data_IF_324680097826
#
_entry.id   IF_324680097826
#
_cell.length_a   1.000
_cell.length_b   1.000
_cell.length_c   1.000
_cell.angle_alpha   90.00
_cell.angle_beta   90.00
_cell.angle_gamma   90.00
#
_symmetry.space_group_name_H-M   'P 1'
#
loop_
_entity.id
_entity.type
_entity.pdbx_description
1 polymer ?
#
# COMPACT_ATOMS: atom_id res chain seq x y z
N UNK A 1 51.46 -32.22 -10.91
CA UNK A 1 50.82 -32.73 -9.37
C UNK A 1 49.99 -33.87 -9.21
N UNK A 2 50.13 -35.00 -8.75
CA UNK A 2 49.30 -36.20 -8.65
C UNK A 2 48.03 -35.95 -7.46
N UNK A 3 47.34 -35.30 -7.42
CA UNK A 3 45.79 -35.10 -6.43
C UNK A 3 45.38 -36.24 -6.06
N UNK A 4 45.75 -36.39 -4.93
CA UNK A 4 45.43 -37.70 -3.90
C UNK A 4 43.81 -37.84 -4.46
N UNK A 5 43.33 -38.85 -4.06
CA UNK A 5 41.68 -39.35 -4.32
C UNK A 5 41.12 -39.05 -3.41
N UNK A 6 41.35 -38.69 -2.25
CA UNK A 6 40.93 -37.98 -0.84
C UNK A 6 40.59 -36.26 -1.20
N UNK A 7 41.37 -35.70 -1.60
CA UNK A 7 41.36 -33.93 -2.35
C UNK A 7 40.17 -33.58 -3.41
N UNK A 8 40.65 -34.86 -4.38
CA UNK A 8 39.51 -34.26 -5.48
C UNK A 8 37.61 -34.97 -4.68
N UNK A 9 37.63 -36.08 -4.51
CA UNK A 9 36.26 -36.58 -3.97
C UNK A 9 36.13 -35.19 -2.59
N UNK A 10 36.42 -34.86 -2.39
CA UNK A 10 36.44 -33.45 -1.06
C UNK A 10 36.27 -32.88 -2.33
N UNK A 11 37.07 -32.11 -3.17
CA UNK A 11 37.14 -30.97 -3.65
C UNK A 11 35.32 -30.60 -4.41
N UNK A 12 35.48 -32.25 -5.41
CA UNK A 12 34.02 -32.40 -6.26
C UNK A 12 32.91 -32.23 -5.66
N UNK A 13 33.13 -32.85 -4.27
CA UNK A 13 31.72 -33.20 -3.69
C UNK A 13 31.16 -31.78 -3.22
N UNK A 14 31.98 -30.52 -2.17
CA UNK A 14 32.10 -29.63 -1.89
C UNK A 14 31.60 -28.29 -2.96
N UNK A 15 32.46 -28.84 -4.56
CA UNK A 15 31.71 -27.93 -5.38
C UNK A 15 30.45 -28.53 -6.16
N UNK A 16 29.87 -29.38 -6.39
CA UNK A 16 28.59 -29.66 -6.41
C UNK A 16 27.37 -29.07 -4.98
N UNK A 17 27.47 -29.40 -3.99
CA UNK A 17 27.07 -28.91 -3.11
C UNK A 17 27.16 -26.79 -2.89
N UNK A 18 28.21 -26.65 -3.40
CA UNK A 18 28.56 -24.91 -3.46
C UNK A 18 27.58 -24.63 -4.70
N UNK A 19 27.30 -25.24 -5.78
CA UNK A 19 26.71 -25.11 -7.18
C UNK A 19 25.53 -25.22 -6.87
N UNK A 20 25.09 -26.26 -6.25
CA UNK A 20 23.48 -26.50 -5.99
C UNK A 20 23.41 -25.48 -5.28
N UNK A 21 23.54 -25.14 -3.83
CA UNK A 21 23.19 -24.59 -2.51
C UNK A 21 23.14 -23.05 -3.36
N UNK A 22 23.90 -22.98 -3.68
CA UNK A 22 24.28 -21.58 -4.26
C UNK A 22 22.72 -20.96 -5.65
N UNK A 23 22.85 -22.09 -6.79
CA UNK A 23 21.99 -21.92 -7.57
C UNK A 23 20.42 -21.89 -6.95
N UNK A 24 19.86 -23.13 -6.34
CA UNK A 24 18.39 -22.67 -5.18
C UNK A 24 18.63 -21.55 -4.36
N UNK A 25 19.33 -20.65 -3.76
CA UNK A 25 19.34 -19.66 -3.13
C UNK A 25 18.73 -18.50 -4.38
N UNK A 26 20.03 -18.43 -5.50
CA UNK A 26 19.49 -17.80 -6.57
C UNK A 26 18.18 -17.60 -7.31
N UNK A 27 17.79 -18.54 -7.20
CA UNK A 27 16.30 -18.82 -7.86
C UNK A 27 15.43 -18.62 -6.71
N UNK A 28 15.35 -19.10 -5.38
CA UNK A 28 14.46 -18.63 -4.32
C UNK A 28 14.36 -16.95 -4.42
N UNK A 29 15.91 -16.25 -4.21
CA UNK A 29 16.00 -14.74 -3.76
C UNK A 29 14.96 -13.91 -5.20
N UNK A 30 15.11 -14.45 -6.53
CA UNK A 30 14.54 -13.86 -7.96
C UNK A 30 13.34 -14.14 -7.34
N UNK A 31 12.78 -15.41 -7.25
CA UNK A 31 11.52 -15.98 -7.03
C UNK A 31 10.45 -14.79 -6.03
N UNK A 32 11.28 -14.56 -4.86
CA UNK A 32 10.94 -14.31 -3.85
C UNK A 32 10.61 -12.54 -4.39
N UNK A 33 11.41 -11.73 -4.92
CA UNK A 33 11.60 -10.54 -5.26
C UNK A 33 10.49 -10.42 -5.96
N UNK A 34 10.33 -11.28 -7.10
CA UNK A 34 8.93 -10.80 -8.05
C UNK A 34 7.57 -10.72 -7.40
N UNK A 35 7.61 -12.42 -6.86
CA UNK A 35 6.42 -12.70 -5.71
C UNK A 35 6.42 -11.34 -5.04
N UNK A 36 6.96 -10.56 -4.34
CA UNK A 36 6.56 -9.65 -3.57
C UNK A 36 6.05 -8.44 -4.20
N UNK A 37 6.38 -8.03 -5.55
CA UNK A 37 6.29 -7.03 -6.24
C UNK A 37 5.11 -7.49 -6.94
N UNK A 38 4.79 -8.42 -7.07
CA UNK A 38 3.56 -8.61 -8.10
C UNK A 38 2.10 -8.52 -6.52
N UNK A 39 2.52 -8.99 -5.70
CA UNK A 39 1.56 -9.57 -4.34
C UNK A 39 1.40 -7.95 -4.09
N UNK A 40 2.56 -6.96 -3.53
CA UNK A 40 2.20 -5.38 -3.43
C UNK A 40 1.83 -5.05 -4.40
N UNK A 41 1.14 -4.79 -5.28
CA UNK A 41 0.60 -4.46 -6.44
C UNK A 41 -0.71 -4.57 -6.51
N UNK A 42 -1.37 -5.98 -6.12
CA UNK A 42 -2.56 -6.50 -5.88
C UNK A 42 -3.11 -5.73 -4.50
N UNK A 43 -1.95 -5.82 -3.34
CA UNK A 43 -2.83 -5.67 -1.98
C UNK A 43 -2.62 -4.05 -2.00
N UNK A 44 -2.15 -3.42 -3.06
CA UNK A 44 -2.62 -1.93 -2.80
C UNK A 44 -3.77 -1.69 -3.61
N UNK A 45 -3.88 -1.57 -4.80
CA UNK A 45 -4.64 -2.03 -5.72
C UNK A 45 -6.36 -2.67 -4.56
N UNK A 46 -6.07 -3.24 -3.90
CA UNK A 46 -7.30 -3.79 -3.15
C UNK A 46 -7.31 -2.77 -2.26
N UNK A 47 -6.26 -2.24 -1.39
CA UNK A 47 -6.61 -1.25 -0.19
C UNK A 47 -7.16 0.26 -1.26
N UNK A 48 -6.68 0.58 -2.83
CA UNK A 48 -7.35 1.56 -3.13
C UNK A 48 -9.01 1.27 -4.07
N UNK A 49 -9.12 0.65 -4.17
CA UNK A 49 -10.60 0.07 -3.89
C UNK A 49 -11.09 0.43 -2.92
N UNK A 50 -11.14 -0.46 -1.67
CA UNK A 50 -11.79 -0.53 -0.95
C UNK A 50 -11.74 1.24 0.06
N UNK A 51 -10.47 2.20 -0.10
CA UNK A 51 -10.61 3.75 0.26
C UNK A 51 -12.04 4.15 -0.86
N UNK A 52 -11.76 3.62 -2.29
CA UNK A 52 -12.69 4.12 -3.16
C UNK A 52 -14.29 4.38 -2.75
N UNK A 53 -14.78 2.79 -3.10
CA UNK A 53 -15.78 2.32 -2.58
C UNK A 53 -16.42 3.10 -0.96
N UNK A 54 -15.47 3.15 -0.54
CA UNK A 54 -15.89 4.02 1.21
C UNK A 54 -16.10 5.24 1.04
N UNK A 55 -15.32 6.05 -0.02
CA UNK A 55 -15.62 7.36 -0.27
C UNK A 55 -16.83 7.66 -1.23
N UNK A 56 -17.02 6.63 -1.74
CA UNK A 56 -18.25 7.07 -2.62
C UNK A 56 -19.52 6.55 -2.00
N UNK A 57 -19.29 6.00 -1.08
CA UNK A 57 -20.62 5.15 0.22
C UNK A 57 -20.95 6.81 1.03
N UNK A 58 -19.80 7.45 1.37
CA UNK A 58 -20.08 8.85 2.35
C UNK A 58 -20.90 10.04 1.16
N UNK A 59 -20.08 9.97 0.06
CA UNK A 59 -20.84 10.75 -1.00
C UNK A 59 -22.22 10.31 -1.44
N UNK A 60 -22.42 8.83 -1.28
CA UNK A 60 -23.69 8.62 -1.87
C UNK A 60 -24.59 8.94 -0.88
N UNK A 61 -24.10 8.91 0.53
CA UNK A 61 -25.66 9.50 1.36
C UNK A 61 -26.10 10.63 0.88
N UNK A 62 -25.11 11.55 0.62
CA UNK A 62 -25.24 13.11 0.42
C UNK A 62 -26.31 13.13 -0.67
N UNK A 63 -25.90 12.34 -1.13
CA UNK A 63 -26.59 12.41 -2.91
C UNK A 63 -28.08 11.59 -2.90
N UNK A 64 -28.73 10.64 -1.94
CA UNK A 64 -29.78 10.38 -1.08
C UNK A 64 -30.45 11.49 -0.52
N UNK A 65 -29.63 12.06 0.40
CA UNK A 65 -30.30 12.99 1.36
C UNK A 65 -30.85 14.31 0.63
N UNK A 66 -29.89 14.55 -0.64
CA UNK A 66 -30.21 15.60 -1.25
C UNK A 66 -31.62 14.94 -2.26
N UNK A 67 -31.71 14.36 -2.90
CA UNK A 67 -32.76 13.49 -4.00
C UNK A 67 -34.21 13.24 -3.17
N UNK A 68 -34.05 12.75 -1.51
CA UNK A 68 -35.23 12.81 -0.79
C UNK A 68 -35.64 14.34 -0.70
N UNK A 69 -34.78 15.22 -0.92
CA UNK A 69 -34.74 16.97 -0.46
C UNK A 69 -35.61 17.47 -1.12
N UNK A 70 -35.64 16.96 -2.64
CA UNK A 70 -36.64 17.31 -3.92
C UNK A 70 -38.14 16.94 -3.65
N UNK A 71 -38.21 15.98 -3.36
CA UNK A 71 -39.71 15.88 -3.50
C UNK A 71 -40.88 15.96 -2.12
N UNK A 72 -39.46 16.47 -0.89
CA UNK A 72 -39.90 17.38 0.26
C UNK A 72 -40.25 18.50 -0.29
N UNK A 73 -39.74 19.26 -0.82
CA UNK A 73 -39.71 20.86 -1.26
C UNK A 73 -40.38 21.13 -2.28
N UNK A 74 -41.69 20.68 -2.07
CA UNK A 74 -42.70 21.29 -3.25
C UNK A 74 -43.59 22.95 -2.70
N UNK A 75 -43.26 23.29 -3.92
CA UNK A 75 -43.81 24.65 -4.44
C UNK A 75 -43.73 25.96 -2.27
N UNK A 76 -42.91 26.79 -2.78
CA UNK A 76 -42.60 27.85 -1.88
C UNK A 76 -42.15 27.18 -0.17
N UNK A 77 -40.76 26.38 -0.59
CA UNK A 77 -39.90 25.59 0.64
C UNK A 77 -40.00 26.39 1.98
N UNK A 78 -39.53 27.78 1.65
CA UNK A 78 -39.54 28.36 2.48
C UNK A 78 -40.40 29.23 3.33
N UNK A 79 -41.41 28.96 3.19
CA UNK A 79 -42.92 29.46 3.66
C UNK A 79 -42.95 29.62 5.33
N UNK A 80 -43.89 30.35 5.70
CA UNK A 80 -43.41 30.11 7.28
C UNK A 80 -44.43 29.01 7.94
N UNK A 81 -45.37 28.22 6.80
CA UNK A 81 -45.59 27.33 7.26
C UNK A 81 -45.21 25.84 7.04
N UNK A 82 -43.96 26.34 6.28
CA UNK A 82 -43.23 24.87 6.50
C UNK A 82 -42.06 24.66 7.24
N UNK A 83 -41.96 25.54 7.41
CA UNK A 83 -40.46 26.43 8.55
C UNK A 83 -40.79 25.32 9.38
N UNK A 84 -40.80 24.99 10.28
CA UNK A 84 -40.86 23.84 11.71
C UNK A 84 -40.44 22.47 10.96
N UNK A 85 -41.21 22.15 9.86
CA UNK A 85 -41.13 21.26 9.27
C UNK A 85 -39.70 20.70 8.38
N UNK A 86 -39.08 21.98 7.60
CA UNK A 86 -38.03 21.62 6.73
C UNK A 86 -36.90 21.59 8.56
N UNK A 87 -36.94 22.30 9.30
CA UNK A 87 -36.45 22.55 10.61
C UNK A 87 -35.78 21.15 11.21
N UNK A 88 -36.89 20.26 11.17
CA UNK A 88 -36.90 19.43 11.64
C UNK A 88 -36.07 18.33 10.12
N UNK A 89 -36.62 18.10 9.47
CA UNK A 89 -35.48 17.73 8.30
C UNK A 89 -34.38 18.04 7.96
N UNK A 90 -33.98 19.21 8.09
CA UNK A 90 -32.68 19.25 7.50
C UNK A 90 -31.84 18.67 8.91
N UNK A 91 -32.12 18.94 10.37
CA UNK A 91 -31.73 18.33 11.70
C UNK A 91 -31.41 17.09 10.98
N UNK A 92 -32.71 16.20 10.50
CA UNK A 92 -32.52 14.57 10.50
C UNK A 92 -31.48 14.69 9.55
N UNK A 93 -31.44 15.37 8.57
CA UNK A 93 -30.19 14.79 7.88
C UNK A 93 -29.11 14.72 8.24
N UNK A 94 -28.63 16.01 9.02
CA UNK A 94 -27.15 16.18 9.47
C UNK A 94 -27.20 15.52 10.64
N UNK A 95 -28.04 14.79 11.82
CA UNK A 95 -28.25 13.88 12.58
C UNK A 95 -27.76 12.61 11.69
N UNK A 96 -28.31 12.02 11.15
CA UNK A 96 -27.81 10.71 10.32
C UNK A 96 -26.57 10.79 9.25
N UNK A 97 -26.37 11.86 9.06
CA UNK A 97 -25.01 11.99 8.03
C UNK A 97 -23.68 13.16 8.76
N UNK A 98 -22.95 12.29 9.82
CA UNK A 98 -21.70 13.08 10.54
C UNK A 98 -20.88 13.77 9.36
N UNK A 99 -20.96 12.90 8.09
CA UNK A 99 -20.00 13.52 6.95
C UNK A 99 -20.50 14.90 6.60
N UNK A 100 -21.76 15.46 6.66
CA UNK A 100 -22.47 16.21 6.48
C UNK A 100 -21.72 17.58 7.21
N UNK A 101 -21.74 18.16 6.56
CA UNK A 101 -21.47 20.03 7.07
C UNK A 101 -22.39 20.63 7.49
N UNK A 102 -23.38 21.19 6.34
CA UNK A 102 -24.15 21.61 6.07
C UNK A 102 -25.38 21.51 5.03
N UNK A 103 -26.43 21.84 5.33
CA UNK A 103 -27.78 21.47 4.57
C UNK A 103 -28.35 22.72 4.38
N UNK A 104 -28.97 23.20 3.29
CA UNK A 104 -29.42 24.51 2.55
C UNK A 104 -30.45 24.67 1.60
N UNK A 105 -31.05 25.58 1.69
CA UNK A 105 -31.78 25.63 0.27
C UNK A 105 -32.05 27.19 -0.01
N UNK A 106 -31.59 27.59 -1.17
CA UNK A 106 -31.57 28.67 -1.64
C UNK A 106 -32.43 29.05 -2.59
N UNK A 107 -33.56 30.02 -2.58
CA UNK A 107 -34.85 30.10 -3.04
C UNK A 107 -34.25 30.94 -4.15
N UNK A 108 -35.13 30.89 -5.77
CA UNK A 108 -35.11 31.73 -6.54
C UNK A 108 -35.51 32.45 -7.12
N UNK A 109 -36.92 32.83 -6.41
CA UNK A 109 -37.51 34.26 -6.40
C UNK A 109 -37.07 35.10 -6.18
N UNK A 110 -36.82 35.15 -4.61
CA UNK A 110 -36.30 36.61 -4.06
C UNK A 110 -35.36 36.14 -3.29
N UNK A 111 -33.92 35.05 -3.78
CA UNK A 111 -33.16 34.43 -2.94
C UNK A 111 -32.96 34.81 -1.16
N UNK A 112 -33.91 34.41 -0.68
CA UNK A 112 -34.18 33.93 0.23
C UNK A 112 -32.98 32.85 0.74
N UNK A 113 -32.18 32.28 1.81
CA UNK A 113 -31.56 31.28 2.41
C UNK A 113 -32.03 31.07 3.48
N UNK A 114 -31.93 29.71 3.79
CA UNK A 114 -32.11 28.94 4.75
C UNK A 114 -31.08 27.88 4.97
N UNK A 115 -30.13 27.42 6.34
CA UNK A 115 -28.99 27.08 6.04
C UNK A 115 -28.69 26.20 7.90
N UNK A 116 -28.55 25.11 7.68
CA UNK A 116 -28.06 24.52 8.83
C UNK A 116 -27.09 24.08 9.05
N UNK A 117 -26.27 24.16 9.70
CA UNK A 117 -24.83 23.81 9.80
C UNK A 117 -24.12 23.12 11.53
N UNK A 118 -23.21 22.47 10.84
CA UNK A 118 -22.58 21.36 12.12
C UNK A 118 -21.42 22.32 12.71
N UNK A 119 -21.65 22.52 13.77
CA UNK A 119 -20.63 23.22 14.59
C UNK A 119 -19.65 22.65 15.47
N UNK A 120 -18.43 23.03 15.77
CA UNK A 120 -17.22 22.45 15.83
C UNK A 120 -17.35 21.84 17.50
N UNK A 121 -18.56 21.93 18.50
CA UNK A 121 -18.84 21.22 19.52
C UNK A 121 -19.96 19.85 19.11
N UNK A 122 -20.39 20.30 17.62
CA UNK A 122 -20.89 19.05 17.40
C UNK A 122 -22.93 19.30 17.43
N UNK A 123 -23.47 20.89 17.70
CA UNK A 123 -24.33 21.56 18.00
C UNK A 123 -24.07 21.89 16.10
N UNK A 124 -26.23 22.39 16.33
CA UNK A 124 -26.79 22.68 14.94
C UNK A 124 -26.58 23.83 14.93
N UNK A 125 -26.12 25.34 14.18
CA UNK A 125 -26.78 26.11 13.91
C UNK A 125 -27.92 26.15 12.67
N UNK A 126 -28.91 27.47 12.80
CA UNK A 126 -29.33 27.47 11.96
C UNK A 126 -29.38 29.22 11.48
N UNK A 127 -29.00 29.37 10.19
CA UNK A 127 -28.71 31.09 9.50
C UNK A 127 -29.87 31.05 8.67
N UNK A 128 -30.35 32.27 8.82
CA UNK A 128 -31.51 32.53 7.78
C UNK A 128 -31.17 33.60 7.41
N UNK A 129 -31.44 33.68 5.66
CA UNK A 129 -30.80 35.09 5.30
C UNK A 129 -32.35 35.48 4.30
N UNK A 130 -32.49 36.80 4.62
CA UNK A 130 -33.57 36.95 4.01
C UNK A 130 -33.93 38.72 3.15
N UNK A 131 -33.69 39.24 2.10
CA UNK A 131 -33.79 40.24 1.89
C UNK A 131 -35.10 41.42 2.19
N UNK A 132 -34.64 42.47 2.94
CA UNK A 132 -35.64 43.10 3.48
C UNK A 132 -35.34 44.43 2.86
N UNK A 133 -36.01 45.47 2.56
CA UNK A 133 -36.35 46.92 2.09
C UNK A 133 -34.66 47.06 1.41
N UNK A 134 -34.12 46.66 0.37
CA UNK A 134 -32.92 46.59 -0.04
C UNK A 134 -31.25 46.15 0.72
N UNK A 135 -32.14 45.72 1.78
CA UNK A 135 -30.68 44.56 3.33
C UNK A 135 -31.22 43.57 3.27
N UNK A 136 -29.56 42.91 3.96
CA UNK A 136 -29.70 41.55 3.90
C UNK A 136 -30.23 41.38 5.26
N UNK A 137 -31.51 41.03 6.03
CA UNK A 137 -31.50 40.40 7.26
C UNK A 137 -30.95 38.73 7.55
N UNK A 138 -30.17 38.85 8.39
CA UNK A 138 -29.36 37.52 8.86
C UNK A 138 -29.77 37.20 10.07
N UNK A 139 -30.65 35.68 10.40
CA UNK A 139 -30.64 35.95 11.67
C UNK A 139 -30.02 34.06 12.12
N UNK A 140 -29.06 33.94 12.98
CA UNK A 140 -28.59 32.93 13.66
C UNK A 140 -29.50 32.14 15.05
N UNK A 141 -30.12 30.93 14.77
CA UNK A 141 -30.16 30.14 15.93
C UNK A 141 -29.14 29.25 16.10
N UNK A 142 -29.07 29.16 17.94
CA UNK A 142 -27.51 28.01 17.98
C UNK A 142 -28.81 26.81 19.21
N UNK A 143 -28.18 25.73 19.04
CA UNK A 143 -28.86 24.85 19.71
C UNK A 143 -28.79 24.79 21.15
N UNK A 144 -27.04 25.46 21.22
CA UNK A 144 -26.92 25.23 22.72
C UNK A 144 -27.30 26.96 23.29
N UNK A 145 -27.76 27.26 24.43
CA UNK A 145 -28.36 28.16 25.52
C UNK A 145 -27.58 28.93 25.79
N UNK A 146 -25.74 28.49 25.89
CA UNK A 146 -24.67 29.70 26.55
C UNK A 146 -24.26 29.89 25.03
N UNK A 147 -24.89 29.54 23.88
CA UNK A 147 -24.25 30.32 22.77
C UNK A 147 -25.08 31.48 22.20
N UNK A 148 -26.58 31.09 23.53
CA UNK A 148 -27.29 32.52 23.15
C UNK A 148 -27.02 33.84 24.12
N UNK A 149 -25.60 34.27 23.92
CA UNK A 149 -26.01 35.64 24.20
C UNK A 149 -26.19 36.96 23.07
N UNK A 150 -27.27 37.12 23.66
CA UNK A 150 -28.29 37.76 22.99
C UNK A 150 -29.56 37.52 22.03
N UNK A 151 -30.81 38.03 21.88
CA UNK A 151 -31.64 37.52 21.37
C UNK A 151 -31.13 37.56 19.86
N UNK A 152 -32.17 37.09 18.73
CA UNK A 152 -31.61 37.35 17.10
C UNK A 152 -31.01 38.52 16.71
N UNK A 153 -29.73 39.34 17.31
CA UNK A 153 -29.67 40.76 16.79
C UNK A 153 -29.75 40.54 15.34
N UNK A 154 -30.44 41.27 14.87
CA UNK A 154 -30.73 41.43 13.95
C UNK A 154 -29.48 42.60 12.75
N UNK A 155 -28.12 41.88 13.21
CA UNK A 155 -27.27 42.48 13.01
C UNK A 155 -27.03 42.91 11.19
N UNK A 156 -27.32 44.75 11.20
CA UNK A 156 -27.21 45.28 9.98
C UNK A 156 -25.55 45.02 10.02
N UNK A 157 -25.22 43.75 9.45
CA UNK A 157 -23.85 43.82 8.62
C UNK A 157 -23.80 44.30 7.47
N UNK A 158 -23.34 45.19 7.09
CA UNK A 158 -22.46 45.07 5.57
C UNK A 158 -22.03 44.79 5.06
N UNK A 159 -22.16 43.12 5.28
CA UNK A 159 -21.50 42.15 4.76
C UNK A 159 -21.49 42.04 3.33
N UNK A 160 -21.00 42.02 2.08
CA UNK A 160 -21.48 41.47 0.48
C UNK A 160 -22.71 40.65 0.81
N UNK A 161 -23.41 41.07 -0.24
CA UNK A 161 -24.86 41.03 0.25
C UNK A 161 -24.77 39.05 -0.96
N UNK A 162 -25.05 38.55 0.13
CA UNK A 162 -24.95 36.90 0.21
C UNK A 162 -26.00 36.84 -0.93
N UNK A 163 -26.14 36.05 -2.18
CA UNK A 163 -27.00 36.15 -2.92
C UNK A 163 -26.68 34.12 -3.39
N UNK A 164 -27.66 33.40 -2.78
CA UNK A 164 -27.20 31.85 -3.25
C UNK A 164 -27.12 31.69 -4.64
N UNK A 165 -27.81 32.73 -5.67
CA UNK A 165 -28.12 32.36 -7.14
C UNK A 165 -26.92 32.78 -7.66
N UNK A 166 -26.09 33.18 -6.93
CA UNK A 166 -24.39 33.55 -7.40
C UNK A 166 -23.49 32.53 -7.54
N UNK A 167 -24.14 31.62 -6.41
CA UNK A 167 -22.77 30.64 -6.47
C UNK A 167 -22.55 29.69 -6.80
N UNK A 168 -21.39 28.70 -7.12
CA UNK A 168 -21.19 27.81 -7.73
C UNK A 168 -22.40 26.95 -7.50
N UNK A 169 -22.31 25.80 -6.84
CA UNK A 169 -23.37 25.00 -6.35
C UNK A 169 -24.91 25.47 -7.01
N UNK A 170 -25.26 26.37 -6.47
CA UNK A 170 -26.63 26.74 -7.21
C UNK A 170 -26.87 26.88 -8.64
N UNK A 171 -25.52 27.63 -9.40
CA UNK A 171 -25.71 27.76 -10.48
C UNK A 171 -25.51 27.05 -11.71
N UNK A 172 -24.40 25.97 -10.92
CA UNK A 172 -24.53 24.89 -11.57
C UNK A 172 -25.46 23.88 -11.91
N UNK A 173 -26.37 23.26 -10.92
CA UNK A 173 -27.55 22.65 -10.66
C UNK A 173 -28.92 23.44 -11.58
N UNK A 174 -28.68 24.64 -11.41
CA UNK A 174 -30.05 25.21 -12.16
C UNK A 174 -29.91 25.21 -13.44
N UNK A 175 -28.47 25.70 -14.06
CA UNK A 175 -27.84 25.38 -15.41
C UNK A 175 -28.26 24.05 -16.07
N UNK A 176 -27.65 23.57 -15.56
CA UNK A 176 -28.07 21.54 -15.91
C UNK A 176 -29.48 20.78 -15.82
N UNK A 177 -30.10 21.94 -14.66
CA UNK A 177 -31.62 21.10 -14.53
C UNK A 177 -31.62 19.85 -13.91
N UNK A 178 -30.77 19.41 -13.32
CA UNK A 178 -30.15 17.62 -12.63
C UNK A 178 -29.32 18.47 -11.22
N UNK A 179 -29.06 17.36 -10.61
CA UNK A 179 -28.24 17.25 -9.90
C UNK A 179 -27.01 17.39 -9.95
N UNK A 180 -25.93 18.19 -9.08
CA UNK A 180 -24.72 18.05 -10.07
C UNK A 180 -23.74 18.36 -8.45
N UNK A 181 -22.59 17.65 -8.60
CA UNK A 181 -21.48 17.89 -7.75
C UNK A 181 -20.62 18.68 -8.11
N UNK A 182 -20.28 20.25 -7.05
CA UNK A 182 -19.53 21.01 -7.57
C UNK A 182 -17.60 20.79 -7.51
N UNK A 183 -16.83 21.36 -8.33
CA UNK A 183 -15.61 21.37 -7.92
C UNK A 183 -15.43 21.62 -6.40
N UNK A 184 -14.13 21.13 -5.72
CA UNK A 184 -13.78 21.61 -4.21
C UNK A 184 -13.89 23.57 -4.64
N UNK A 185 -14.23 23.74 -3.90
CA UNK A 185 -14.17 25.40 -3.28
C UNK A 185 -14.22 26.26 -2.19
N UNK A 186 -13.90 26.79 -1.50
CA UNK A 186 -13.79 27.43 -0.30
C UNK A 186 -15.82 27.55 0.52
N UNK A 187 -16.53 27.31 1.28
CA UNK A 187 -17.16 27.68 1.59
C UNK A 187 -17.47 28.82 2.19
N UNK A 188 -18.64 29.77 2.21
CA UNK A 188 -18.25 31.02 3.02
C UNK A 188 -19.14 30.58 4.42
N UNK A 189 -18.77 31.32 5.39
CA UNK A 189 -18.08 32.48 5.67
C UNK A 189 -16.46 32.05 6.11
N UNK A 190 -16.92 30.76 6.24
CA UNK A 190 -15.27 29.82 7.35
C UNK A 190 -14.28 29.93 6.82
N UNK A 191 -14.25 29.75 4.90
CA UNK A 191 -12.90 29.93 4.04
C UNK A 191 -12.69 27.98 4.43
N UNK A 192 -13.54 27.12 4.52
CA UNK A 192 -13.50 25.64 4.68
C UNK A 192 -13.50 25.14 3.39
N UNK A 193 -12.14 24.08 2.66
CA UNK A 193 -12.53 23.22 1.64
C UNK A 193 -13.50 22.58 1.62
N UNK A 194 -14.39 22.70 0.15
CA UNK A 194 -14.96 21.44 0.30
C UNK A 194 -15.64 21.25 -0.47
N UNK A 195 -16.98 20.25 -0.94
CA UNK A 195 -17.69 20.43 -2.34
C UNK A 195 -19.16 19.79 -1.90
N UNK A 196 -20.10 20.65 -2.76
CA UNK A 196 -21.52 20.80 -2.21
C UNK A 196 -22.16 19.65 -3.49
N UNK A 197 -23.04 18.80 -2.61
CA UNK A 197 -24.17 18.15 -3.50
C UNK A 197 -25.51 19.03 -3.77
N UNK A 198 -25.63 19.28 -5.07
CA UNK A 198 -26.63 20.44 -4.76
C UNK A 198 -27.75 19.75 -5.96
N UNK A 199 -29.15 19.78 -5.77
CA UNK A 199 -30.74 19.63 -6.34
C UNK A 199 -31.36 20.71 -6.65
N UNK A 200 -31.59 21.13 -8.11
CA UNK A 200 -33.04 22.53 -8.20
C UNK A 200 -34.26 21.30 -8.11
N UNK A 201 -34.92 22.13 -6.99
CA UNK A 201 -36.10 21.77 -6.96
C UNK A 201 -37.21 22.82 -8.11
N UNK A 202 -38.30 21.79 -8.50
CA UNK A 202 -39.57 22.65 -9.67
C UNK A 202 -40.34 22.20 -8.64
N UNK A 203 -41.16 22.93 -9.04
CA UNK A 203 -42.66 22.86 -8.51
C UNK A 203 -43.52 23.89 -10.20
N UNK A 204 -44.79 23.08 -10.64
CA UNK A 204 -45.49 23.33 -11.94
C UNK A 204 -44.29 23.47 -12.86
N UNK A 205 -43.00 22.61 -13.19
CA UNK A 205 -42.28 23.17 -14.02
C UNK A 205 -41.28 24.08 -13.96
N UNK A 206 -41.28 24.71 -12.97
CA UNK A 206 -40.70 26.56 -12.56
C UNK A 206 -39.57 26.12 -11.78
N UNK A 207 -38.40 26.48 -11.67
CA UNK A 207 -37.58 26.65 -10.32
C UNK A 207 -38.20 27.28 -9.45
N UNK A 208 -38.31 26.65 -8.29
CA UNK A 208 -38.36 27.39 -6.76
C UNK A 208 -36.80 27.57 -5.95
N UNK A 209 -36.06 27.07 -6.50
CA UNK A 209 -34.63 27.06 -5.52
C UNK A 209 -33.54 25.88 -6.15
N UNK A 210 -33.21 25.94 -5.49
CA UNK A 210 -31.35 24.83 -5.10
C UNK A 210 -31.41 24.52 -3.63
N UNK A 211 -31.91 22.91 -3.72
CA UNK A 211 -31.03 22.66 -2.15
C UNK A 211 -29.50 22.28 -2.02
N UNK A 212 -28.75 22.48 -1.39
CA UNK A 212 -27.49 22.16 -1.62
C UNK A 212 -26.68 21.11 0.07
N UNK A 213 -26.19 20.81 -0.06
CA UNK A 213 -25.62 19.86 0.97
C UNK A 213 -23.59 19.83 0.35
N UNK A 214 -23.82 20.29 1.59
CA UNK A 214 -22.21 20.37 2.20
C UNK A 214 -21.15 18.98 2.68
N UNK A 215 -20.31 18.63 2.13
CA UNK A 215 -19.26 17.89 2.23
C UNK A 215 -18.22 18.01 2.46
N UNK A 216 -17.32 18.78 3.83
CA UNK A 216 -15.91 19.21 4.03
C UNK A 216 -15.08 18.43 3.64
N UNK A 217 -13.87 18.55 3.39
CA UNK A 217 -12.55 17.96 2.77
C UNK A 217 -11.62 17.25 4.36
N UNK A 218 -12.23 18.40 5.25
CA UNK A 218 -11.52 17.80 6.27
C UNK A 218 -11.91 16.31 6.31
N UNK A 219 -13.21 15.92 6.50
CA UNK A 219 -13.91 14.76 6.76
C UNK A 219 -13.14 13.54 6.00
N UNK A 220 -13.35 13.92 4.65
CA UNK A 220 -12.04 13.31 3.68
C UNK A 220 -10.73 12.63 4.00
N UNK A 221 -10.27 14.07 4.58
CA UNK A 221 -8.71 13.62 4.83
C UNK A 221 -8.76 12.88 6.31
N UNK A 222 -9.19 13.26 7.17
CA UNK A 222 -9.49 12.63 8.62
C UNK A 222 -9.79 10.78 8.63
N UNK A 223 -10.80 10.88 7.36
CA UNK A 223 -10.94 8.86 6.33
C UNK A 223 -9.73 8.52 5.96
N UNK A 224 -9.01 9.39 4.93
CA UNK A 224 -7.78 9.14 4.74
C UNK A 224 -6.77 8.90 5.93
N UNK A 225 -6.38 9.76 6.82
CA UNK A 225 -5.39 9.65 7.76
C UNK A 225 -6.04 7.98 8.65
N UNK A 226 -6.96 7.76 8.99
CA UNK A 226 -7.27 6.56 9.51
C UNK A 226 -7.07 5.07 8.88
N UNK A 227 -6.60 5.24 7.23
CA UNK A 227 -6.36 3.98 6.73
C UNK A 227 -5.19 3.39 6.95
N UNK A 228 -5.06 2.12 7.25
CA UNK A 228 -3.35 1.48 7.83
C UNK A 228 -2.93 0.83 6.50
N UNK A 229 -1.90 1.67 5.79
CA UNK A 229 -1.40 1.15 4.49
C UNK A 229 -0.39 0.75 4.98
N UNK A 230 0.09 -0.48 4.90
CA UNK A 230 1.41 -0.70 5.91
C UNK A 230 1.88 0.15 7.27
N UNK A 231 3.28 0.04 7.70
CA UNK A 231 3.05 0.95 8.85
C UNK A 231 3.42 2.36 8.60
N UNK A 232 3.73 3.00 7.38
CA UNK A 232 3.95 4.52 7.39
C UNK A 232 3.22 4.86 5.97
N UNK A 233 2.49 4.48 4.99
CA UNK A 233 1.98 4.48 4.09
C UNK A 233 0.72 5.43 3.85
N UNK A 234 0.85 6.18 3.00
CA UNK A 234 -0.29 7.52 2.75
C UNK A 234 -1.22 7.13 2.00
N UNK A 235 -2.80 7.11 1.92
CA UNK A 235 -3.22 8.08 0.75
C UNK A 235 -4.09 9.24 0.98
N UNK A 236 -3.95 9.15 -0.19
CA UNK A 236 -4.43 11.25 -0.36
C UNK A 236 -5.30 10.75 -2.19
N UNK A 237 -6.12 11.90 -2.38
CA UNK A 237 -6.58 12.01 -3.80
C UNK A 237 -6.60 13.12 -4.62
N UNK A 238 -6.16 13.24 -5.38
CA UNK A 238 -5.99 14.09 -6.70
C UNK A 238 -6.71 14.50 -7.76
N UNK A 239 -6.52 15.30 -8.32
CA UNK A 239 -7.95 16.07 -9.69
C UNK A 239 -7.46 15.79 -10.96
N UNK A 240 -8.57 16.26 -11.69
CA UNK A 240 -7.76 15.67 -13.40
C UNK A 240 -6.61 16.61 -13.59
N UNK A 241 -6.29 18.06 -13.08
CA UNK A 241 -4.90 18.34 -13.41
C UNK A 241 -4.14 18.07 -12.72
N UNK A 242 -4.33 16.49 -11.84
CA UNK A 242 -3.26 16.13 -10.81
C UNK A 242 -2.95 16.96 -9.83
N UNK A 243 -3.49 17.74 -9.38
CA UNK A 243 -3.08 18.63 -7.73
C UNK A 243 -3.88 17.87 -6.79
N UNK A 244 -2.96 17.96 -5.68
CA UNK A 244 -3.40 17.04 -4.33
C UNK A 244 -4.88 17.92 -3.73
N UNK A 245 -5.75 17.41 -3.76
CA UNK A 245 -7.38 17.79 -3.11
C UNK A 245 -7.75 17.40 -1.85
N UNK A 246 -7.02 16.04 -1.34
CA UNK A 246 -7.19 15.74 0.12
C UNK A 246 -6.21 14.75 0.53
N UNK A 247 -5.53 15.46 2.04
CA UNK A 247 -4.23 13.78 2.91
C UNK A 247 -4.48 13.84 3.40
N UNK A 248 -3.97 13.16 4.67
CA UNK A 248 -4.21 13.04 6.12
C UNK A 248 -4.16 14.00 6.81
N UNK A 249 -3.05 15.01 6.10
CA UNK A 249 -2.58 16.06 6.76
C UNK A 249 -2.92 16.96 7.04
N UNK A 250 -4.08 17.33 6.31
CA UNK A 250 -4.96 18.53 6.18
C UNK A 250 -5.32 19.05 7.17
N UNK A 251 -4.67 20.12 8.09
CA UNK A 251 -5.14 20.72 9.29
C UNK A 251 -6.30 22.00 8.78
N UNK A 252 -6.91 22.32 10.02
CA UNK A 252 -8.65 22.96 10.23
C UNK A 252 -8.22 24.43 9.67
N UNK A 253 -7.36 25.45 9.56
CA UNK A 253 -7.38 26.79 9.73
C UNK A 253 -6.77 27.28 8.41
N UNK A 254 -6.51 26.76 7.51
CA UNK A 254 -5.85 27.07 5.99
C UNK A 254 -5.99 26.06 5.05
N UNK A 255 -6.90 25.48 4.27
CA UNK A 255 -6.80 25.11 2.88
C UNK A 255 -5.32 25.90 1.94
N UNK A 256 -4.09 25.00 2.76
CA UNK A 256 -3.14 24.83 1.93
C UNK A 256 -3.21 24.07 0.73
N UNK A 257 -3.09 24.61 -0.54
CA UNK A 257 -2.96 23.43 -1.70
C UNK A 257 -1.47 23.25 -0.73
N UNK A 258 -0.93 21.85 -0.42
CA UNK A 258 0.73 21.64 -0.41
C UNK A 258 1.24 22.31 -0.71
N UNK A 259 2.17 23.50 -0.29
CA UNK A 259 3.22 23.82 -1.01
C UNK A 259 4.32 22.73 -1.93
N UNK A 260 4.02 22.86 -3.20
CA UNK A 260 5.05 21.67 -3.37
C UNK A 260 6.14 22.07 -3.18
N UNK A 261 6.66 23.31 -3.61
CA UNK A 261 8.01 23.70 -3.75
C UNK A 261 8.79 23.68 -2.16
N UNK A 262 7.97 24.04 -1.24
CA UNK A 262 8.36 23.71 -0.16
C UNK A 262 7.46 22.99 1.26
N UNK A 263 7.32 21.56 0.65
CA UNK A 263 6.58 20.72 1.34
C UNK A 263 7.00 20.32 2.99
N UNK A 264 6.41 20.54 3.86
CA UNK A 264 6.15 20.28 5.11
C UNK A 264 6.90 18.48 4.89
N UNK A 265 7.86 18.28 6.17
CA UNK A 265 7.91 16.81 6.31
C UNK A 265 7.05 15.79 6.15
N UNK A 266 6.06 16.05 6.69
CA UNK A 266 4.72 15.08 6.95
C UNK A 266 4.01 14.62 5.17
N UNK A 267 4.18 15.86 4.18
CA UNK A 267 3.37 16.01 3.07
C UNK A 267 4.69 15.74 2.02
N UNK A 268 6.30 15.61 2.61
CA UNK A 268 7.03 15.70 1.47
C UNK A 268 7.30 14.37 0.74
N UNK A 269 6.53 13.09 0.99
CA UNK A 269 6.63 12.02 0.41
C UNK A 269 5.37 12.38 -0.30
N UNK A 270 3.98 12.44 -0.05
CA UNK A 270 3.04 12.77 -1.35
C UNK A 270 3.32 13.57 -1.92
N UNK A 271 4.03 14.65 -1.76
CA UNK A 271 4.19 15.81 -3.17
C UNK A 271 5.12 15.06 -4.05
N UNK A 272 6.40 14.38 -3.51
CA UNK A 272 6.82 13.42 -4.18
C UNK A 272 6.40 12.30 -4.86
N UNK A 273 5.58 11.86 -4.88
CA UNK A 273 4.29 10.80 -5.18
C UNK A 273 4.11 11.43 -6.43
N UNK A 274 3.48 12.32 -6.22
CA UNK A 274 2.84 13.24 -7.00
C UNK A 274 3.31 13.46 -8.09
N UNK A 275 4.73 14.01 -8.00
CA UNK A 275 5.75 15.11 -8.98
C UNK A 275 6.00 13.75 -9.83
N UNK A 276 6.60 12.71 -9.16
CA UNK A 276 6.81 11.55 -9.74
C UNK A 276 6.08 10.48 -10.75
N UNK A 277 4.42 10.66 -10.31
CA UNK A 277 3.44 10.78 -10.66
C UNK A 277 3.41 11.07 -12.46
N UNK A 278 3.05 12.87 -12.25
CA UNK A 278 3.48 13.78 -13.84
C UNK A 278 4.23 13.11 -14.00
N UNK A 279 5.56 13.14 -14.20
CA UNK A 279 6.81 13.18 -14.88
C UNK A 279 6.23 11.55 -15.36
N UNK A 280 6.24 10.42 -15.15
CA UNK A 280 5.08 9.32 -15.83
C UNK A 280 4.84 8.98 -16.76
N UNK A 281 3.72 9.75 -16.31
CA UNK A 281 2.06 10.08 -17.20
C UNK A 281 1.93 11.62 -18.05
N UNK A 282 3.49 12.08 -18.23
CA UNK A 282 3.50 13.26 -18.73
C UNK A 282 2.65 13.05 -20.24
N UNK A 283 2.96 11.83 -21.01
CA UNK A 283 2.28 12.06 -22.74
C UNK A 283 0.86 11.63 -22.21
N UNK A 284 0.24 11.19 -21.28
CA UNK A 284 -1.07 10.43 -21.36
C UNK A 284 -2.03 11.18 -20.83
N UNK A 285 -3.34 11.27 -21.68
CA UNK A 285 -4.95 11.98 -21.50
C UNK A 285 -5.07 11.43 -20.28
N UNK A 286 -5.70 12.18 -19.46
CA UNK A 286 -6.57 11.77 -18.22
C UNK A 286 -7.37 11.18 -18.87
N UNK A 287 -8.26 10.77 -19.81
CA UNK A 287 -9.01 9.55 -20.31
C UNK A 287 -7.97 8.15 -20.28
N UNK A 288 -7.32 8.14 -20.67
CA UNK A 288 -6.34 7.08 -21.07
C UNK A 288 -5.82 6.97 -19.40
N UNK A 289 -5.91 7.75 -18.16
CA UNK A 289 -4.99 7.32 -17.04
C UNK A 289 -6.27 6.26 -15.96
N UNK A 290 -7.35 6.62 -16.67
CA UNK A 290 -8.98 5.77 -15.96
C UNK A 290 -8.93 4.66 -16.45
N UNK A 291 -7.87 4.38 -17.24
CA UNK A 291 -8.72 2.73 -17.72
C UNK A 291 -7.83 1.70 -16.66
N UNK A 292 -6.98 1.99 -16.02
CA UNK A 292 -6.53 1.16 -15.51
C UNK A 292 -4.82 1.43 -14.04
N UNK A 293 -4.87 0.38 -13.22
CA UNK A 293 -3.98 0.77 -12.17
C UNK A 293 -3.00 1.51 -12.86
N UNK A 294 -2.41 2.32 -12.25
CA UNK A 294 -0.98 2.76 -12.27
C UNK A 294 0.03 2.81 -11.39
N UNK A 295 0.53 1.19 -11.33
CA UNK A 295 1.83 0.88 -10.52
C UNK A 295 3.15 1.56 -10.55
N UNK A 296 4.23 1.95 -9.82
CA UNK A 296 5.55 2.59 -9.85
C UNK A 296 6.17 2.41 -8.71
N UNK A 297 7.72 2.42 -8.91
CA UNK A 297 8.64 2.33 -7.70
C UNK A 297 9.54 3.42 -7.94
N UNK A 298 9.83 4.25 -7.12
CA UNK A 298 11.01 5.06 -7.05
C UNK A 298 12.05 4.96 -6.07
N UNK A 299 12.86 5.91 -5.93
CA UNK A 299 14.08 6.26 -4.85
C UNK A 299 13.79 7.26 -4.06
N UNK A 300 13.33 7.18 -2.81
CA UNK A 300 13.14 8.37 -1.83
C UNK A 300 14.57 8.40 -0.45
N UNK A 301 15.24 9.04 -0.25
CA UNK A 301 16.18 8.72 1.04
C UNK A 301 16.57 7.76 1.34
N UNK A 302 16.97 6.73 0.55
CA UNK A 302 17.54 5.42 0.77
C UNK A 302 16.84 4.72 0.91
N UNK A 303 15.51 4.56 0.65
CA UNK A 303 14.52 3.46 0.64
C UNK A 303 13.54 3.63 -1.02
N UNK A 304 13.07 2.43 -0.97
CA UNK A 304 12.18 2.70 -2.04
C UNK A 304 11.28 2.83 -1.64
N UNK A 305 10.31 3.56 -2.32
CA UNK A 305 8.98 4.17 -2.37
C UNK A 305 7.93 3.41 -3.40
N UNK A 306 6.74 2.34 -3.31
CA UNK A 306 6.15 2.19 -3.85
C UNK A 306 4.42 3.17 -4.09
N UNK A 307 3.82 2.96 -5.23
CA UNK A 307 2.93 4.13 -5.68
C UNK A 307 1.68 3.27 -6.45
N UNK A 308 0.48 3.57 -6.35
CA UNK A 308 -0.63 2.60 -6.97
C UNK A 308 -1.80 4.02 -7.25
N UNK A 309 -1.74 4.62 -8.43
CA UNK A 309 -3.10 5.17 -8.66
C UNK A 309 -4.44 4.05 -9.13
N UNK A 310 -5.27 5.12 -8.97
CA UNK A 310 -6.52 4.04 -9.32
C UNK A 310 -7.72 5.48 -9.54
N UNK A 311 -7.86 5.45 -10.54
CA UNK A 311 -9.53 6.38 -10.57
C UNK A 311 -10.60 6.03 -10.47
N UNK A 312 -11.20 6.90 -9.32
CA UNK A 312 -12.35 6.78 -9.34
C UNK A 312 -13.24 6.47 -10.43
N UNK A 313 -14.30 5.37 -10.37
CA UNK A 313 -15.13 5.16 -11.58
C UNK A 313 -16.24 5.23 -11.62
N UNK A 314 -16.67 6.85 -11.37
CA UNK A 314 -17.68 7.64 -11.02
C UNK A 314 -18.45 8.71 -12.12
N UNK A 315 -19.17 9.36 -12.19
CA UNK A 315 -19.64 10.20 -13.73
C UNK A 315 -19.21 11.56 -12.89
N UNK A 316 -19.49 11.63 -12.10
CA UNK A 316 -19.31 12.83 -10.52
C UNK A 316 -17.76 13.44 -10.71
N UNK A 317 -17.23 12.60 -10.35
CA UNK A 317 -15.80 12.68 -9.52
C UNK A 317 -14.68 12.56 -10.28
N UNK A 318 -14.07 13.77 -11.28
CA UNK A 318 -12.56 13.55 -11.78
C UNK A 318 -11.32 13.51 -10.88
N UNK A 319 -11.47 12.05 -10.04
CA UNK A 319 -10.45 12.11 -9.00
C UNK A 319 -9.82 10.42 -9.39
N UNK A 320 -8.33 10.58 -8.74
CA UNK A 320 -7.89 9.49 -8.70
C UNK A 320 -7.61 9.49 -6.84
N UNK A 321 -7.68 8.36 -6.90
CA UNK A 321 -6.64 7.75 -5.37
C UNK A 321 -5.35 7.69 -5.87
N UNK A 322 -4.62 7.96 -5.16
CA UNK A 322 -2.90 7.49 -4.82
C UNK A 322 -2.56 7.49 -2.85
N UNK A 323 -1.62 6.33 -3.57
CA UNK A 323 -1.34 5.77 -2.34
C UNK A 323 0.29 6.08 -2.49
N UNK A 324 0.87 6.22 -1.68
CA UNK A 324 2.42 5.88 -1.40
C UNK A 324 3.01 5.11 -0.20
N UNK A 325 3.67 4.06 -0.07
CA UNK A 325 3.94 3.41 0.84
C UNK A 325 5.32 3.14 0.75
N UNK A 326 6.53 2.85 1.68
CA UNK A 326 8.08 2.61 1.92
C UNK A 326 7.88 1.19 1.02
N UNK A 327 8.54 0.24 0.20
CA UNK A 327 8.80 -1.20 -0.10
C UNK A 327 8.92 -2.14 1.48
N UNK A 328 9.61 -1.55 2.13
CA UNK A 328 9.69 -1.78 3.78
C UNK A 328 9.13 -2.52 4.54
N UNK A 329 7.41 -1.59 4.44
CA UNK A 329 6.70 -1.58 5.42
C UNK A 329 5.60 -3.08 4.70
N UNK A 330 6.16 -3.75 3.49
CA UNK A 330 5.45 -4.85 2.90
C UNK A 330 6.77 -5.89 2.95
N UNK A 331 7.96 -5.71 2.56
CA UNK A 331 8.74 -6.27 2.72
C UNK A 331 9.52 -7.16 3.62
N UNK A 332 9.47 -6.27 4.72
CA UNK A 332 10.12 -6.52 6.30
C UNK A 332 9.57 -7.87 6.43
N UNK A 333 8.91 -8.37 6.41
CA UNK A 333 8.72 -9.99 6.85
C UNK A 333 9.58 -10.78 6.40
N UNK A 334 9.57 -10.26 4.81
CA UNK A 334 10.07 -11.27 3.97
C UNK A 334 11.85 -11.09 3.69
N UNK A 335 12.39 -10.01 3.71
CA UNK A 335 13.37 -9.84 3.95
C UNK A 335 14.02 -10.73 5.31
N UNK A 336 13.52 -10.78 6.45
CA UNK A 336 13.10 -11.73 7.68
C UNK A 336 13.85 -13.37 7.25
N UNK A 337 12.49 -13.16 6.41
CA UNK A 337 12.56 -14.67 5.73
C UNK A 337 13.60 -15.61 5.09
N UNK A 338 14.24 -14.44 3.93
CA UNK A 338 15.55 -14.50 3.18
C UNK A 338 16.62 -14.42 4.28
N UNK A 339 16.98 -13.93 5.15
CA UNK A 339 17.85 -13.85 6.27
C UNK A 339 17.97 -15.43 6.79
N UNK A 340 17.17 -16.03 7.20
CA UNK A 340 16.54 -17.28 7.78
C UNK A 340 16.93 -18.05 6.63
N UNK A 341 16.64 -17.92 5.21
CA UNK A 341 16.74 -18.89 4.32
C UNK A 341 18.43 -18.79 3.74
N UNK A 342 19.25 -17.96 4.33
CA UNK A 342 20.68 -17.74 4.10
C UNK A 342 21.39 -18.34 5.41
N UNK A 343 21.37 -17.99 6.52
CA UNK A 343 21.49 -18.51 7.75
C UNK A 343 21.32 -20.18 7.50
N UNK A 344 19.98 -20.36 7.15
CA UNK A 344 19.47 -22.31 7.01
C UNK A 344 20.48 -22.83 5.94
N UNK A 345 20.14 -22.25 4.24
CA UNK A 345 21.84 -22.47 3.75
C UNK A 345 23.26 -22.59 4.03
N UNK A 346 23.73 -21.57 5.02
CA UNK A 346 25.13 -21.87 5.14
C UNK A 346 25.24 -22.98 6.48
N UNK A 347 24.42 -22.94 6.89
CA UNK A 347 24.31 -24.54 8.50
C UNK A 347 24.04 -25.70 7.50
N UNK A 348 23.54 -25.98 6.27
CA UNK A 348 23.44 -26.92 5.98
C UNK A 348 24.68 -27.18 4.93
N UNK A 349 25.08 -26.39 4.41
CA UNK A 349 26.81 -25.82 3.73
C UNK A 349 27.39 -26.58 4.22
N UNK A 350 27.68 -26.20 5.69
CA UNK A 350 28.88 -26.57 6.66
C UNK A 350 28.23 -28.04 6.67
N UNK A 351 27.49 -28.25 7.43
CA UNK A 351 27.32 -29.95 7.28
C UNK A 351 27.42 -30.99 6.57
N UNK A 352 27.37 -30.41 5.25
CA UNK A 352 27.69 -31.20 3.73
C UNK A 352 28.69 -30.90 3.69
N UNK A 353 29.61 -30.33 3.61
CA UNK A 353 31.03 -30.20 3.49
C UNK A 353 31.35 -31.27 4.94
N UNK A 354 31.46 -31.17 5.88
CA UNK A 354 31.82 -32.23 7.19
C UNK A 354 31.63 -33.21 6.92
N UNK A 355 30.26 -33.74 6.11
CA UNK A 355 29.91 -35.22 6.25
C UNK A 355 31.01 -35.44 5.06
N UNK A 356 31.16 -34.57 3.93
CA UNK A 356 31.72 -35.36 2.95
C UNK A 356 33.17 -35.36 3.45
N UNK A 357 33.86 -34.82 4.14
CA UNK A 357 35.35 -34.66 5.02
C UNK A 357 35.09 -36.31 5.40
N UNK A 358 34.31 -36.80 6.21
CA UNK A 358 34.37 -37.51 7.62
C UNK A 358 34.32 -38.95 6.37
N UNK A 359 33.18 -38.53 5.01
CA UNK A 359 33.00 -40.10 3.84
C UNK A 359 34.48 -40.12 3.69
N UNK A 360 35.11 -38.76 2.77
CA UNK A 360 36.77 -39.16 2.01
C UNK A 360 37.27 -40.02 3.03
N UNK A 361 37.75 -39.01 4.40
CA UNK A 361 38.55 -39.86 5.34
C UNK A 361 37.93 -41.62 5.58
N UNK A 362 37.26 -41.92 5.65
CA UNK A 362 36.76 -43.40 5.45
C UNK A 362 36.93 -44.50 4.53
N UNK A 363 36.53 -43.74 3.16
CA UNK A 363 37.41 -44.44 1.79
C UNK A 363 38.77 -44.23 1.76
N UNK A 364 38.87 -42.86 1.65
CA UNK A 364 40.62 -42.87 1.31
C UNK A 364 41.80 -43.93 2.68
N UNK A 365 41.73 -43.42 4.30
CA UNK A 365 42.17 -44.30 4.26
C UNK A 365 42.21 -46.03 4.18
N UNK A 366 41.76 -46.66 4.37
CA UNK A 366 41.71 -47.99 4.35
C UNK A 366 42.60 -48.01 2.36
N UNK A 367 42.02 -47.67 1.47
CA UNK A 367 42.93 -47.67 0.26
C UNK A 367 44.39 -47.47 0.60
N UNK A 368 44.59 -46.13 1.23
CA UNK A 368 46.05 -45.72 1.41
C UNK A 368 47.22 -46.77 2.09
N UNK A 369 46.40 -47.59 3.11
CA UNK A 369 46.87 -48.70 3.58
C UNK A 369 47.39 -49.77 2.62
N UNK A 370 45.97 -50.02 2.04
CA UNK A 370 46.26 -51.20 1.08
C UNK A 370 47.28 -50.67 -0.10
N UNK A 371 47.66 -49.54 -0.75
CA UNK A 371 48.69 -49.08 -1.31
C UNK A 371 49.98 -49.43 -0.71
N UNK A 372 50.15 -48.86 0.26
CA UNK A 372 51.48 -49.18 1.47
C UNK A 372 51.55 -50.51 1.53
N UNK A 373 50.88 -51.16 1.69
CA UNK A 373 51.00 -52.74 1.82
C UNK A 373 51.47 -53.45 0.61
N UNK A 374 51.07 -53.06 -0.47
CA UNK A 374 51.02 -53.44 -1.70
C UNK A 374 52.61 -53.07 -2.13
N UNK A 375 52.68 -51.61 -1.63
CA UNK A 375 54.12 -51.57 -1.78
C UNK A 375 55.69 -52.43 -1.19
N UNK A 376 54.71 -52.40 -0.06
CA UNK A 376 55.75 -53.62 0.83
C UNK A 376 55.78 -55.09 0.18
N UNK A 377 55.02 -55.31 0.00
CA UNK A 377 54.46 -56.60 -0.86
C UNK A 377 55.59 -56.54 -2.03
N UNK A 378 55.82 -55.44 -2.98
CA UNK A 378 56.11 -55.41 -4.30
C UNK A 378 58.16 -55.42 -3.92
N UNK A 379 58.45 -54.71 -2.98
CA UNK A 379 59.65 -54.81 -2.14
C UNK A 379 59.98 -56.24 -1.16
N UNK A 380 59.06 -57.39 -1.63
CA UNK A 380 59.28 -58.60 -0.59
C UNK A 380 59.71 -58.38 0.63
N UNK A 381 58.94 -57.54 1.33
CA UNK A 381 58.80 -57.00 2.52
C UNK A 381 57.27 -58.04 3.10
N UNK A 382 57.40 -58.51 3.67
CA UNK A 382 56.11 -59.53 4.03
C UNK A 382 55.83 -59.84 5.71
N UNK A 383 56.93 -58.69 6.18
CA UNK A 383 56.56 -58.71 8.00
C UNK A 383 55.73 -58.14 8.41
N UNK A 384 54.62 -56.87 7.60
CA UNK A 384 53.59 -56.20 8.06
C UNK A 384 52.39 -56.97 8.16
N UNK A 385 51.53 -57.02 9.23
CA UNK A 385 50.37 -57.64 9.45
C UNK A 385 49.48 -56.59 10.13
N UNK A 386 49.39 -55.22 9.10
CA UNK A 386 48.21 -54.48 9.38
C UNK A 386 46.82 -55.24 9.08
N UNK A 387 45.77 -55.65 9.32
CA UNK A 387 44.81 -55.14 9.29
C UNK A 387 43.71 -54.19 8.71
N UNK A 388 43.66 -54.56 7.46
CA UNK A 388 42.63 -53.54 6.64
C UNK A 388 40.82 -53.43 6.64
N UNK A 389 39.91 -52.91 7.62
CA UNK A 389 39.07 -52.59 7.47
C UNK A 389 38.38 -51.99 6.64
N UNK A 390 37.15 -51.45 6.52
CA UNK A 390 36.91 -50.42 5.64
C UNK A 390 34.84 -50.76 5.47
N UNK A 391 34.13 -49.40 5.86
CA UNK A 391 32.67 -49.91 6.37
C UNK A 391 32.30 -50.21 4.20
N UNK A 392 33.03 -50.05 3.48
CA UNK A 392 32.47 -50.41 2.01
C UNK A 392 32.98 -51.54 1.92
N UNK A 393 31.81 -52.54 0.81
CA UNK A 393 32.27 -53.65 1.49
C UNK A 393 33.29 -54.21 -0.23
N UNK A 394 33.32 -53.15 -1.12
CA UNK A 394 34.64 -53.30 -2.59
C UNK A 394 35.95 -53.21 -1.88
N UNK A 395 35.90 -52.37 -1.11
CA UNK A 395 37.43 -52.18 -0.14
C UNK A 395 37.80 -53.30 0.50
N UNK A 396 36.76 -53.55 2.14
CA UNK A 396 37.35 -54.54 2.55
C UNK A 396 37.50 -56.06 1.46
N UNK A 397 36.41 -56.22 0.16
CA UNK A 397 37.15 -57.50 -0.06
C UNK A 397 38.59 -57.20 -0.63
N UNK A 398 38.84 -56.35 -1.44
CA UNK A 398 39.84 -56.10 -1.73
C UNK A 398 41.16 -56.01 -0.84
N UNK A 399 40.54 -55.96 0.30
CA UNK A 399 41.84 -56.07 1.27
C UNK A 399 42.20 -57.76 1.90
N UNK A 400 40.83 -58.45 2.15
CA UNK A 400 40.90 -59.71 1.99
C UNK A 400 41.42 -60.44 1.35
N UNK A 401 40.91 -60.16 -0.47
CA UNK A 401 41.92 -60.61 -0.95
C UNK A 401 43.37 -60.61 -1.25
N UNK A 402 43.59 -59.45 -0.85
CA UNK A 402 45.18 -59.29 -0.85
C UNK A 402 46.00 -59.95 -0.08
N UNK A 403 45.59 -59.69 1.48
CA UNK A 403 46.08 -60.78 2.54
C UNK A 403 45.71 -62.21 2.48
N UNK A 404 44.54 -62.82 1.56
CA UNK A 404 44.92 -64.39 1.17
C UNK A 404 46.27 -64.71 -0.07
N UNK A 405 46.65 -63.48 -1.20
CA UNK A 405 47.42 -63.19 -2.18
C UNK A 405 48.52 -62.48 -0.79
N UNK A 406 48.95 -62.49 0.23
CA UNK A 406 50.23 -61.76 0.80
C UNK A 406 50.87 -63.38 1.59
N UNK A 407 49.06 -63.65 2.50
CA UNK A 407 49.66 -65.28 2.97
C UNK A 407 50.27 -66.58 2.01
N UNK A 408 49.64 -66.16 0.60
CA UNK A 408 50.21 -66.95 -0.24
C UNK A 408 51.72 -67.04 -0.93
N UNK A 409 51.91 -65.76 -1.06
CA UNK A 409 53.19 -65.70 -1.16
C UNK A 409 54.56 -65.82 0.09
N UNK A 410 53.87 -65.21 1.22
CA UNK A 410 54.42 -65.54 2.57
C UNK A 410 54.94 -67.37 2.25
N UNK A 411 53.86 -68.12 2.03
CA UNK A 411 54.05 -69.20 2.09
C UNK A 411 55.15 -69.42 1.00
N UNK A 412 55.27 -69.18 -0.10
CA UNK A 412 55.98 -69.44 -1.34
C UNK A 412 57.36 -68.86 -0.76
N UNK A 413 57.69 -67.82 -0.17
CA UNK A 413 58.92 -67.24 0.32
C UNK A 413 59.91 -68.42 1.01
N UNK A 414 59.23 -69.54 1.65
CA UNK A 414 59.61 -70.11 2.83
C UNK A 414 60.38 -71.47 2.17
N UNK A 415 59.91 -71.76 0.57
CA UNK A 415 60.06 -72.42 -0.34
C UNK A 415 61.22 -71.86 -1.19
N UNK A 416 61.42 -70.85 -1.41
CA UNK A 416 62.22 -70.03 -2.51
C UNK A 416 63.07 -69.51 -1.72
N UNK A 417 64.44 -69.58 -2.51
CA UNK A 417 65.82 -67.83 -1.56
C UNK A 417 65.77 -66.91 -2.26
N UNK A 418 65.62 -66.06 -1.36
CA UNK A 418 65.48 -64.42 -1.65
C UNK A 418 66.09 -64.05 -2.42
N UNK A 419 67.39 -64.31 -2.81
CA UNK A 419 68.08 -63.95 -3.41
C UNK A 419 68.11 -64.53 -5.29
N UNK A 420 67.36 -65.66 -5.70
CA UNK A 420 66.90 -66.32 -6.67
C UNK A 420 65.72 -65.49 -7.56
N UNK A 421 64.86 -64.81 -6.40
CA UNK A 421 63.60 -64.03 -6.45
C UNK A 421 64.09 -62.88 -7.03
N UNK A 422 65.16 -61.94 -6.44
CA UNK A 422 65.23 -60.29 -7.01
C UNK A 422 66.40 -60.43 -8.40
N UNK A 423 66.95 -61.67 -8.64
CA UNK A 423 67.38 -61.73 -9.57
C UNK A 423 66.15 -61.92 -11.06
N UNK A 424 65.08 -62.49 -10.98
CA UNK A 424 63.99 -62.72 -11.78
C UNK A 424 62.82 -61.20 -12.23
N UNK A 425 62.88 -60.56 -11.44
CA UNK A 425 62.02 -59.15 -11.03
C UNK A 425 63.27 -57.68 -11.68
#
# INVERSE_FOLDING_TARGET
>A
MKITIKVSLVSFAALIILLSGGLISFISFIGVQRTTYLLSEELMENICTHIIDRTLSHMQAATISAEISEFMMKKDPLSESKRESLDRYFRSILNANPQVASVYFGNEKDGRFLMFERQKDGSISENYMAPKSGKLMVSWKHENPEFYKTAPELKEESAEYYDPRTRPWYRQAAEKGDHAWTDIYLFVPDNVPGLTHSNPVYADGKLEGVFGLDVGMKTLSYFLGEQKIGKTGKAFFINNRKEIIAHPFLKEEKFHSIDENNPNKEDAEIVRSVQNFRKKVKKKSWTDLKTKPIFFSYKSEGSTMMNMYLALQNRDFDWMIGIVVPEDDYVYLIKQNNRIIWITSLVLMVFAVGAGLIFARRISEPLSVLEEEMKLVKNFDMNSDREIHSFLREVDNMAVSFHGMKQGLRSFQKYVPDGLVRELI
#
